data_IF_111430478113
#
_entry.id   IF_111430478113
#
_cell.length_a   1.000
_cell.length_b   1.000
_cell.length_c   1.000
_cell.angle_alpha   90.00
_cell.angle_beta   90.00
_cell.angle_gamma   90.00
#
_symmetry.space_group_name_H-M   'P 1'
#
loop_
_entity.id
_entity.type
_entity.pdbx_description
1 polymer ?
#
# COMPACT_ATOMS: atom_id res chain seq x y z
N UNK A 1 -23.03 2.27 33.97
CA UNK A 1 -23.04 0.67 33.22
C UNK A 1 -23.52 0.87 32.03
N UNK A 2 -22.63 -0.14 31.11
CA UNK A 2 -23.35 0.24 29.68
C UNK A 2 -22.05 0.69 28.37
N UNK A 3 -21.00 0.51 28.33
CA UNK A 3 -19.83 0.72 27.30
C UNK A 3 -20.53 -0.29 26.40
N UNK A 4 -21.05 0.43 24.94
CA UNK A 4 -21.05 -0.01 23.78
C UNK A 4 -19.88 -0.99 23.01
N UNK A 5 -20.06 -2.03 23.39
CA UNK A 5 -19.12 -3.08 22.50
C UNK A 5 -19.60 -2.47 20.92
N UNK A 6 -19.00 -1.96 20.71
CA UNK A 6 -18.83 -1.72 19.00
C UNK A 6 -18.16 -3.17 18.52
N UNK A 7 -18.61 -3.80 17.68
CA UNK A 7 -18.21 -5.20 17.55
C UNK A 7 -17.25 -4.73 16.59
N UNK A 8 -15.84 -5.80 17.74
CA UNK A 8 -14.37 -6.03 17.38
C UNK A 8 -14.19 -6.85 16.79
N UNK A 9 -14.01 -6.87 15.21
CA UNK A 9 -13.59 -8.14 14.53
C UNK A 9 -12.20 -8.74 15.38
N UNK A 10 -11.64 -9.88 15.39
CA UNK A 10 -11.32 -10.46 15.52
C UNK A 10 -10.09 -11.02 14.45
N UNK A 11 -8.68 -10.63 14.67
CA UNK A 11 -7.69 -11.65 13.24
C UNK A 11 -8.09 -12.43 12.86
N UNK A 12 -8.74 -13.47 13.52
CA UNK A 12 -9.30 -14.98 13.18
C UNK A 12 -10.29 -14.55 11.85
N UNK A 13 -11.16 -13.94 12.33
CA UNK A 13 -12.31 -13.14 10.85
C UNK A 13 -11.85 -12.23 10.38
N UNK A 14 -10.71 -11.68 10.52
CA UNK A 14 -10.30 -11.04 9.22
C UNK A 14 -9.69 -11.57 8.45
N UNK A 15 -8.75 -12.57 8.73
CA UNK A 15 -7.75 -13.72 8.34
C UNK A 15 -8.96 -14.39 7.16
N UNK A 16 -9.88 -14.70 7.64
CA UNK A 16 -10.57 -15.64 7.29
C UNK A 16 -11.71 -14.76 6.28
N UNK A 17 -11.85 -13.46 6.02
CA UNK A 17 -12.27 -12.64 5.35
C UNK A 17 -11.68 -12.43 4.22
N UNK A 18 -9.75 -12.02 4.60
CA UNK A 18 -8.78 -11.77 3.55
C UNK A 18 -7.99 -13.19 2.82
N UNK A 19 -8.39 -14.06 2.95
CA UNK A 19 -8.14 -15.45 2.13
C UNK A 19 -9.41 -15.81 1.49
N UNK A 20 -10.56 -15.12 1.34
CA UNK A 20 -11.50 -15.20 -0.07
C UNK A 20 -11.02 -13.94 -0.93
N UNK A 21 -10.15 -13.17 -0.78
CA UNK A 21 -9.79 -12.15 -1.66
C UNK A 21 -8.72 -12.94 -2.51
N UNK A 22 -8.76 -13.08 -3.85
CA UNK A 22 -7.69 -13.43 -4.65
C UNK A 22 -6.03 -12.01 -4.67
N UNK A 23 -5.05 -12.71 -4.66
CA UNK A 23 -4.15 -11.86 -5.10
C UNK A 23 -3.72 -10.99 -6.83
N UNK A 24 -3.87 -9.70 -6.97
CA UNK A 24 -3.30 -9.04 -8.32
C UNK A 24 -1.41 -8.91 -8.29
N UNK A 25 -1.99 -9.49 -10.05
CA UNK A 25 -0.69 -9.33 -10.40
C UNK A 25 -0.80 -7.88 -11.21
N UNK A 26 -0.03 -6.88 -11.34
CA UNK A 26 0.44 -5.81 -12.09
C UNK A 26 1.45 -5.59 -12.31
N UNK A 27 1.60 -6.37 -14.01
CA UNK A 27 3.02 -6.52 -14.49
C UNK A 27 3.88 -7.36 -13.25
N UNK A 28 5.39 -6.39 -12.89
CA UNK A 28 5.91 -7.12 -12.01
C UNK A 28 5.73 -7.06 -10.49
N UNK A 29 4.96 -6.18 -10.29
CA UNK A 29 3.89 -6.05 -8.87
C UNK A 29 2.62 -7.17 -8.64
N UNK A 30 3.03 -7.36 -8.04
CA UNK A 30 2.12 -8.19 -7.04
C UNK A 30 1.42 -7.50 -5.15
N UNK A 31 -0.12 -7.67 -5.17
CA UNK A 31 -0.43 -7.49 -4.08
C UNK A 31 -1.31 -8.10 -3.64
N UNK A 32 -1.44 -8.90 -2.32
CA UNK A 32 -1.63 -10.02 -1.50
C UNK A 32 -2.61 -9.17 -0.75
N UNK A 33 -3.69 -9.97 0.16
CA UNK A 33 -4.67 -9.53 0.95
C UNK A 33 -3.30 -9.92 2.65
N UNK A 34 -3.80 -8.75 3.29
CA UNK A 34 -3.16 -8.65 4.18
C UNK A 34 -3.74 -8.37 5.74
N UNK A 35 -3.77 -9.07 7.00
CA UNK A 35 -3.97 -8.54 8.40
C UNK A 35 -3.18 -7.76 9.14
N UNK A 36 -2.91 -6.42 9.31
CA UNK A 36 -2.36 -5.37 9.94
C UNK A 36 -2.57 -5.50 11.24
N UNK A 37 -1.89 -5.49 12.15
CA UNK A 37 -2.10 -5.48 13.40
C UNK A 37 -1.78 -3.85 14.01
N UNK A 38 -2.96 -3.38 14.24
CA UNK A 38 -3.45 -1.66 14.45
C UNK A 38 -3.22 -1.33 16.12
N UNK A 39 -2.95 -0.10 16.69
CA UNK A 39 -3.33 0.45 17.67
C UNK A 39 -1.79 0.39 18.79
N UNK A 40 -1.84 1.01 19.99
CA UNK A 40 -0.86 0.79 20.83
C UNK A 40 -0.08 -0.80 20.93
N UNK A 41 -0.97 -1.28 21.36
CA UNK A 41 -1.18 -2.69 21.68
C UNK A 41 -1.11 -3.93 21.01
N UNK A 42 -1.02 -3.32 19.36
CA UNK A 42 -1.21 -3.87 17.90
C UNK A 42 -2.24 -5.41 18.28
N UNK A 43 -3.20 -4.95 18.87
CA UNK A 43 -4.43 -6.08 19.37
C UNK A 43 -5.66 -5.86 18.44
N UNK A 44 -5.86 -4.91 17.53
CA UNK A 44 -7.08 -4.60 16.74
C UNK A 44 -6.78 -4.77 15.21
N UNK A 45 -7.15 -5.98 14.43
CA UNK A 45 -7.18 -6.41 13.17
C UNK A 45 -7.26 -5.10 12.33
N UNK A 46 -6.70 -4.69 11.13
CA UNK A 46 -7.24 -3.99 10.12
C UNK A 46 -6.95 -4.58 9.32
N UNK A 47 -7.62 -4.68 7.85
CA UNK A 47 -7.39 -4.55 6.72
C UNK A 47 -5.96 -4.03 6.16
N UNK A 48 -5.43 -4.98 5.24
CA UNK A 48 -4.07 -4.02 4.80
C UNK A 48 -3.80 -5.24 3.75
N UNK A 49 -2.41 -4.62 3.17
CA UNK A 49 -2.23 -5.74 1.55
C UNK A 49 -0.68 -5.39 1.45
N UNK A 50 0.43 -6.67 1.22
CA UNK A 50 1.40 -6.96 0.68
C UNK A 50 1.71 -6.79 -0.41
N UNK A 51 2.52 -5.36 -0.97
CA UNK A 51 2.71 -5.32 -1.43
C UNK A 51 4.30 -6.20 -2.08
N UNK A 52 4.23 -6.87 -2.78
CA UNK A 52 5.86 -7.58 -3.37
C UNK A 52 6.67 -6.91 -4.46
N UNK A 53 7.96 -6.34 -5.18
CA UNK A 53 8.21 -5.93 -6.21
C UNK A 53 10.08 -6.34 -6.15
N UNK A 54 10.62 -6.50 -7.21
CA UNK A 54 12.03 -7.05 -7.01
C UNK A 54 12.62 -7.74 -5.84
N UNK A 55 11.86 -8.70 -5.24
CA UNK A 55 12.30 -9.43 -4.13
C UNK A 55 11.93 -9.31 -2.94
N UNK A 56 11.38 -7.92 -2.87
CA UNK A 56 11.25 -7.42 -1.53
C UNK A 56 9.56 -7.75 -0.93
N UNK A 57 9.14 -6.98 0.12
CA UNK A 57 7.95 -7.46 0.36
C UNK A 57 7.62 -6.41 1.58
N UNK A 58 6.78 -5.19 1.75
CA UNK A 58 5.98 -4.23 2.37
C UNK A 58 4.64 -3.88 2.24
N UNK A 59 4.42 -3.34 3.30
CA UNK A 59 2.96 -3.75 3.99
C UNK A 59 2.36 -2.34 4.05
N UNK A 60 0.98 -2.13 3.29
CA UNK A 60 0.51 -1.34 2.82
C UNK A 60 -0.85 -1.11 3.68
N UNK A 61 -1.18 0.15 4.10
CA UNK A 61 -2.69 -0.25 4.81
C UNK A 61 -3.52 0.66 3.53
N UNK A 62 -4.75 -0.64 4.01
CA UNK A 62 -5.88 -0.46 2.66
C UNK A 62 -6.47 1.17 2.39
N UNK A 63 -6.91 1.62 3.62
CA UNK A 63 -7.41 3.18 3.38
C UNK A 63 -6.51 3.86 2.86
N UNK A 64 -5.30 4.06 3.21
CA UNK A 64 -3.98 4.91 2.61
C UNK A 64 -3.60 4.62 1.42
N UNK A 65 -4.20 3.32 0.80
CA UNK A 65 -3.81 2.96 -0.44
C UNK A 65 -4.94 3.41 -1.22
N UNK A 66 -6.29 2.95 -1.07
CA UNK A 66 -7.69 3.67 -1.40
C UNK A 66 -7.43 5.43 -2.09
N UNK A 67 -7.43 6.03 -0.59
CA UNK A 67 -6.84 7.60 -0.92
C UNK A 67 -5.76 7.66 -1.76
N UNK A 68 -4.54 7.27 -1.88
CA UNK A 68 -3.87 7.21 -3.09
C UNK A 68 -3.99 6.95 -4.07
N UNK A 69 -5.08 5.98 -4.80
CA UNK A 69 -5.78 5.87 -5.91
C UNK A 69 -6.59 6.34 -6.33
N UNK A 70 -7.22 7.32 -5.24
CA UNK A 70 -8.68 8.39 -5.38
C UNK A 70 -7.80 9.66 -5.66
N UNK A 71 -6.56 9.40 -5.38
CA UNK A 71 -5.81 11.15 -5.62
C UNK A 71 -6.04 11.54 -4.09
N UNK A 72 -6.19 11.72 -3.43
CA UNK A 72 -6.43 12.19 -1.83
C UNK A 72 -5.40 11.64 -1.11
N UNK A 73 -4.28 11.53 -1.21
CA UNK A 73 -3.11 10.85 -0.52
C UNK A 73 -2.15 11.15 -2.27
N UNK A 74 -1.13 11.74 -1.56
CA UNK A 74 -0.08 12.53 -2.71
C UNK A 74 1.20 11.09 -2.62
N UNK A 75 1.60 10.69 -1.55
CA UNK A 75 2.66 9.69 -1.02
C UNK A 75 1.88 8.80 -0.02
N UNK A 76 2.12 7.40 -0.25
CA UNK A 76 1.73 6.41 0.18
C UNK A 76 2.36 5.28 0.75
N UNK A 77 3.02 5.49 2.30
CA UNK A 77 4.30 4.47 2.59
C UNK A 77 3.90 3.15 3.40
N UNK A 78 4.92 2.66 3.42
CA UNK A 78 4.62 0.94 4.02
C UNK A 78 4.53 1.59 5.44
N UNK A 79 3.21 0.54 6.20
CA UNK A 79 2.88 0.35 7.20
C UNK A 79 4.73 0.37 8.79
N UNK A 80 3.94 0.98 9.63
CA UNK A 80 5.09 0.69 10.68
C UNK A 80 5.91 -0.70 11.18
N UNK A 81 6.85 -0.98 11.10
CA UNK A 81 7.43 -2.21 10.96
C UNK A 81 7.07 -3.29 10.19
N UNK A 82 6.88 -2.90 8.76
CA UNK A 82 6.96 -3.47 7.46
C UNK A 82 8.59 -4.42 7.49
N UNK A 83 8.47 -5.58 6.62
CA UNK A 83 9.71 -5.72 6.08
C UNK A 83 10.43 -4.85 5.21
N UNK A 84 10.02 -4.64 4.71
CA UNK A 84 10.58 -3.40 3.68
C UNK A 84 9.88 -2.11 3.92
N UNK A 85 10.62 -1.15 3.78
CA UNK A 85 10.26 0.26 3.15
C UNK A 85 10.00 0.67 1.93
N UNK A 86 8.58 0.94 1.52
CA UNK A 86 8.13 1.45 0.20
C UNK A 86 7.67 3.03 0.19
N UNK A 87 8.04 3.55 -0.62
CA UNK A 87 7.23 5.22 -1.17
C UNK A 87 6.36 4.46 -2.15
N UNK A 88 5.31 5.48 -2.12
CA UNK A 88 4.63 4.94 -3.29
C UNK A 88 4.33 6.45 -4.16
N UNK A 89 4.25 7.28 -5.18
CA UNK A 89 4.33 8.48 -5.44
C UNK A 89 4.10 8.83 -6.92
N UNK A 90 3.32 9.93 -7.10
CA UNK A 90 2.92 10.05 -8.44
C UNK A 90 4.02 11.38 -8.92
N UNK A 91 4.31 11.50 -10.17
CA UNK A 91 5.64 12.25 -10.23
C UNK A 91 5.90 13.86 -9.84
N UNK A 92 3.90 14.48 -10.04
CA UNK A 92 3.17 15.61 -9.80
C UNK A 92 3.33 15.84 -8.45
N UNK A 93 3.86 14.83 -7.28
CA UNK A 93 3.91 14.68 -5.67
C UNK A 93 5.19 14.34 -5.18
N UNK A 94 5.76 14.79 -5.91
CA UNK A 94 7.49 14.32 -6.07
C UNK A 94 8.19 16.01 -6.65
N UNK A 95 8.94 16.73 -5.51
CA UNK A 95 9.21 17.94 -6.17
C UNK A 95 10.95 17.41 -6.92
N UNK A 96 11.21 18.24 -8.25
CA UNK A 96 12.25 17.74 -8.31
C UNK A 96 13.21 18.10 -8.08
N UNK A 97 13.78 18.39 -7.22
CA UNK A 97 14.55 18.61 -6.17
C UNK A 97 14.75 18.08 -5.08
N UNK A 98 13.73 16.97 -4.95
CA UNK A 98 13.56 15.84 -3.94
C UNK A 98 14.15 14.57 -4.13
N UNK A 99 15.10 13.77 -3.55
CA UNK A 99 14.96 12.20 -3.68
C UNK A 99 14.39 11.71 -4.60
N UNK A 100 12.66 11.74 -4.20
CA UNK A 100 11.86 10.84 -4.99
C UNK A 100 11.40 11.85 -6.25
N UNK A 101 11.88 12.99 -6.49
CA UNK A 101 11.59 13.46 -7.59
C UNK A 101 12.74 12.72 -8.59
N UNK A 102 13.85 13.05 -8.38
CA UNK A 102 15.05 12.70 -9.02
C UNK A 102 14.34 10.82 -9.24
N UNK A 103 14.45 10.23 -8.37
CA UNK A 103 14.29 8.67 -8.72
C UNK A 103 13.20 8.60 -9.47
N UNK A 104 11.84 9.94 -10.12
CA UNK A 104 10.85 9.42 -10.82
C UNK A 104 11.22 10.05 -11.68
N UNK A 105 12.38 10.59 -12.19
CA UNK A 105 12.55 11.35 -13.21
C UNK A 105 12.57 10.35 -14.65
N UNK A 106 11.60 10.66 -15.30
CA UNK A 106 11.58 10.04 -16.86
C UNK A 106 10.12 9.16 -16.77
N UNK A 107 9.25 9.34 -15.80
CA UNK A 107 8.23 8.36 -15.29
C UNK A 107 7.35 9.18 -15.73
N UNK A 108 5.86 8.98 -16.60
CA UNK A 108 5.05 9.69 -17.14
C UNK A 108 4.66 10.40 -16.00
N UNK A 109 3.53 11.68 -15.91
CA UNK A 109 2.92 12.13 -15.09
C UNK A 109 1.64 11.63 -14.40
N UNK A 110 1.06 10.80 -14.82
CA UNK A 110 -0.45 10.47 -14.90
C UNK A 110 0.10 9.07 -14.14
N UNK A 111 1.58 8.35 -14.17
CA UNK A 111 2.00 7.05 -13.30
C UNK A 111 2.30 7.22 -12.24
N UNK A 112 1.89 6.39 -11.42
CA UNK A 112 2.81 5.76 -10.30
C UNK A 112 4.40 5.51 -10.26
N UNK A 113 5.04 6.11 -9.35
CA UNK A 113 6.39 4.96 -9.32
C UNK A 113 6.23 4.20 -8.05
N UNK A 114 6.89 2.98 -7.83
CA UNK A 114 6.98 2.32 -6.32
C UNK A 114 8.71 2.65 -6.33
N UNK A 115 8.81 3.18 -5.29
CA UNK A 115 10.27 3.59 -4.59
C UNK A 115 10.58 3.02 -3.49
N UNK A 116 12.29 2.40 -3.31
CA UNK A 116 12.57 1.75 -2.32
C UNK A 116 14.18 2.55 -1.70
N UNK A 117 14.25 2.54 -0.71
CA UNK A 117 15.93 3.26 -0.32
C UNK A 117 16.86 2.18 -0.91
N UNK A 118 18.35 2.39 -1.86
CA UNK A 118 18.83 1.87 -1.73
C UNK A 118 20.21 1.78 -0.42
N UNK A 119 21.01 0.45 -0.62
CA UNK A 119 22.20 0.67 0.18
C UNK A 119 22.55 1.34 0.39
N UNK A 120 22.54 2.85 -0.56
CA UNK A 120 23.43 3.98 -0.49
C UNK A 120 22.51 5.50 0.05
N UNK A 121 21.21 4.79 0.66
CA UNK A 121 20.39 6.18 1.07
C UNK A 121 20.06 6.18 -0.25
N UNK A 122 19.95 6.37 -1.41
CA UNK A 122 19.26 7.09 -2.41
C UNK A 122 17.97 5.99 -2.78
N UNK A 123 16.87 6.92 -3.21
CA UNK A 123 16.01 6.24 -3.57
C UNK A 123 15.92 5.69 -5.27
N UNK A 124 15.01 4.62 -5.20
CA UNK A 124 15.67 3.25 -6.63
C UNK A 124 14.27 3.50 -7.16
N UNK A 125 13.69 3.65 -7.93
CA UNK A 125 12.52 2.92 -8.87
C UNK A 125 12.34 1.58 -8.90
N UNK A 126 11.92 0.79 -8.76
CA UNK A 126 11.30 -0.30 -8.53
C UNK A 126 10.32 -0.97 -9.59
N UNK A 127 9.36 0.13 -9.56
CA UNK A 127 8.17 -0.44 -10.83
C UNK A 127 7.57 0.89 -10.39
N UNK A 128 6.30 1.18 -11.66
CA UNK A 128 5.34 2.05 -12.38
C UNK A 128 3.95 1.23 -12.06
N UNK A 129 3.34 1.78 -12.03
CA UNK A 129 2.18 1.93 -12.15
C UNK A 129 1.40 2.57 -13.22
N UNK A 130 0.75 1.84 -14.16
CA UNK A 130 0.33 3.00 -15.20
C UNK A 130 -1.43 3.41 -15.10
N UNK A 131 -2.12 4.27 -15.32
CA UNK A 131 -3.53 4.53 -15.19
C UNK A 131 -4.62 2.99 -15.22
N UNK A 132 -4.34 2.56 -15.74
CA UNK A 132 -4.75 1.09 -16.49
C UNK A 132 -4.83 0.26 -14.67
N UNK A 133 -3.40 -0.09 -14.33
CA UNK A 133 -3.09 -0.52 -13.31
C UNK A 133 -3.14 0.09 -12.04
N UNK A 134 -3.44 1.62 -12.00
CA UNK A 134 -3.92 2.12 -10.55
C UNK A 134 -5.77 1.97 -10.24
N UNK A 135 -6.18 1.88 -11.57
CA UNK A 135 -7.68 1.28 -11.57
C UNK A 135 -8.06 0.19 -11.41
N UNK A 136 -7.14 -0.98 -11.66
CA UNK A 136 -7.05 -2.01 -11.18
C UNK A 136 -6.98 -2.28 -9.78
N UNK A 137 -5.98 -2.06 -9.33
CA UNK A 137 -5.49 -1.86 -7.82
C UNK A 137 -6.35 -1.27 -7.25
N UNK A 138 -7.42 -0.25 -7.38
CA UNK A 138 -8.68 0.73 -6.69
C UNK A 138 -9.75 -0.31 -6.87
N UNK A 139 -9.83 -0.97 -8.25
CA UNK A 139 -11.11 -2.24 -8.20
C UNK A 139 -11.22 -3.23 -7.07
N UNK A 140 -9.66 -3.58 -6.88
CA UNK A 140 -9.76 -4.38 -6.21
C UNK A 140 -9.43 -4.43 -4.44
N UNK A 141 -8.79 -2.91 -4.49
CA UNK A 141 -9.11 -2.67 -3.02
C UNK A 141 -10.55 -2.46 -2.35
N UNK A 142 -11.52 -2.12 -3.27
CA UNK A 142 -12.79 -2.18 -2.88
C UNK A 142 -13.46 -3.59 -2.82
N UNK A 143 -12.89 -4.51 -3.33
CA UNK A 143 -13.83 -6.26 -2.48
C UNK A 143 -13.07 -6.58 -1.24
N UNK A 144 -12.48 -5.53 -0.65
CA UNK A 144 -11.70 -5.48 0.64
C UNK A 144 -13.16 -5.79 1.63
N UNK A 145 -13.11 -6.27 2.83
CA UNK A 145 -14.15 -5.91 3.95
C UNK A 145 -14.34 -4.79 4.58
N UNK A 146 -15.26 -3.57 4.82
CA UNK A 146 -14.94 -2.63 5.48
C UNK A 146 -15.24 -2.80 6.85
N UNK A 147 -14.81 -2.56 7.67
CA UNK A 147 -14.60 -2.58 9.33
C UNK A 147 -15.29 -1.54 10.21
#
# INVERSE_FOLDING_TARGET
MGFFSKNQFTFEQIDSLMAQIPELQLGEVKFSPHTLAAGWRKNTPKPGVDLAVGGLTGWLELEETLRFTEGTLSVHETWTGSPALFFISTPASAPADSAAGEALAGVPADHAGILHPGDDGQLQLLATLDPQQLRQLDRWMRTFPRL
#
